data_IF_848551476448
#
_entry.id   IF_848551476448
#
_cell.length_a   1.000
_cell.length_b   1.000
_cell.length_c   1.000
_cell.angle_alpha   90.00
_cell.angle_beta   90.00
_cell.angle_gamma   90.00
#
_symmetry.space_group_name_H-M   'P 1'
#
loop_
_entity.id
_entity.type
_entity.pdbx_description
1 polymer ?
#
# COMPACT_ATOMS: atom_id res chain seq x y z
N UNK A 1 -11.32 4.19 -0.88
CA UNK A 1 -11.43 4.81 -2.09
C UNK A 1 -11.93 4.43 -3.66
N UNK A 2 -11.93 3.40 -4.08
CA UNK A 2 -12.30 2.69 -5.52
C UNK A 2 -13.60 3.13 -5.39
N UNK A 3 -14.32 2.53 -4.58
CA UNK A 3 -16.13 2.86 -4.20
C UNK A 3 -16.53 4.09 -4.67
N UNK A 4 -15.73 4.84 -3.40
CA UNK A 4 -16.36 6.75 -3.40
C UNK A 4 -15.76 7.24 -4.82
N UNK A 5 -15.50 6.39 -5.40
CA UNK A 5 -14.82 7.29 -7.01
C UNK A 5 -16.10 7.18 -7.91
N UNK A 6 -16.94 6.13 -7.82
CA UNK A 6 -18.34 5.58 -8.30
C UNK A 6 -19.17 6.58 -8.19
N UNK A 7 -19.19 7.42 -7.01
CA UNK A 7 -20.45 8.24 -6.29
C UNK A 7 -20.22 9.62 -6.52
N UNK A 8 -21.60 10.22 -6.76
CA UNK A 8 -21.19 11.71 -6.72
C UNK A 8 -21.40 12.64 -5.82
N UNK A 9 -21.15 13.96 -5.41
CA UNK A 9 -21.24 15.19 -4.70
C UNK A 9 -22.76 15.62 -5.39
N UNK A 10 -23.99 14.62 -5.15
CA UNK A 10 -24.98 14.88 -5.55
C UNK A 10 -25.76 14.87 -4.69
N UNK A 11 -26.32 15.95 -3.91
CA UNK A 11 -27.43 15.34 -2.39
C UNK A 11 -28.58 14.89 -3.05
N UNK A 12 -29.29 15.28 -4.10
CA UNK A 12 -30.35 14.48 -4.87
C UNK A 12 -30.43 13.30 -5.83
N UNK A 13 -29.36 12.94 -5.99
CA UNK A 13 -29.16 11.79 -6.95
C UNK A 13 -29.24 10.60 -5.45
N UNK A 14 -30.23 10.06 -5.87
CA UNK A 14 -30.17 8.63 -5.26
C UNK A 14 -29.99 7.71 -5.72
N UNK A 15 -29.35 6.61 -4.16
CA UNK A 15 -28.22 5.46 -4.97
C UNK A 15 -29.42 4.57 -5.58
N UNK A 16 -28.41 3.76 -6.76
CA UNK A 16 -29.11 2.46 -7.12
C UNK A 16 -28.40 1.48 -6.24
N UNK A 17 -29.39 0.26 -6.65
CA UNK A 17 -29.45 -1.25 -6.55
C UNK A 17 -28.36 -1.87 -6.22
N UNK A 18 -27.49 -1.21 -7.16
CA UNK A 18 -25.82 -1.37 -7.26
C UNK A 18 -25.05 -1.16 -6.11
N UNK A 19 -25.51 -0.22 -5.57
CA UNK A 19 -24.83 0.42 -4.57
C UNK A 19 -25.31 -0.07 -3.04
N UNK A 20 -26.56 -1.07 -3.28
CA UNK A 20 -26.90 -1.11 -2.26
C UNK A 20 -26.62 -2.74 -1.12
N UNK A 21 -25.88 -3.63 -2.43
CA UNK A 21 -24.97 -4.14 -1.56
C UNK A 21 -24.19 -4.14 -0.63
N UNK A 22 -23.71 -2.76 -0.23
CA UNK A 22 -22.51 -1.76 0.40
C UNK A 22 -23.33 -1.23 1.78
N UNK A 23 -24.50 -1.25 1.60
CA UNK A 23 -25.52 -0.41 2.46
C UNK A 23 -25.76 -1.59 3.92
N UNK A 24 -25.36 -3.08 3.74
CA UNK A 24 -24.94 -4.05 4.84
C UNK A 24 -24.49 -2.87 6.11
N UNK A 25 -23.34 -2.33 5.65
CA UNK A 25 -22.77 -1.39 6.99
C UNK A 25 -23.48 0.02 6.92
N UNK A 26 -23.90 0.41 5.59
CA UNK A 26 -24.60 1.67 5.97
C UNK A 26 -26.06 1.78 5.73
N UNK A 27 -26.86 1.08 6.42
CA UNK A 27 -28.43 0.79 6.21
C UNK A 27 -29.31 2.33 6.42
N UNK A 28 -28.78 3.74 6.88
CA UNK A 28 -29.68 4.74 6.80
C UNK A 28 -29.51 5.52 5.50
N UNK A 29 -28.52 5.52 4.60
CA UNK A 29 -28.06 6.13 4.03
C UNK A 29 -29.00 5.90 2.85
N UNK A 30 -29.37 6.78 2.08
CA UNK A 30 -29.92 7.08 0.83
C UNK A 30 -29.93 7.86 -0.41
N UNK A 31 -28.30 8.32 -0.40
CA UNK A 31 -27.62 9.50 -1.46
C UNK A 31 -26.28 9.43 -1.89
N UNK A 32 -26.05 9.41 -3.05
CA UNK A 32 -24.42 9.48 -3.47
C UNK A 32 -23.85 10.42 -2.72
N UNK A 33 -24.32 11.43 -2.45
CA UNK A 33 -23.43 12.72 -1.33
C UNK A 33 -23.58 12.07 -0.10
N UNK A 34 -24.39 11.50 0.62
CA UNK A 34 -24.92 10.79 2.09
C UNK A 34 -23.62 9.46 2.05
N UNK A 35 -23.54 8.74 0.91
CA UNK A 35 -22.44 7.57 0.81
C UNK A 35 -21.26 7.99 0.87
N UNK A 36 -21.20 9.06 -0.65
CA UNK A 36 -19.74 9.21 -0.37
C UNK A 36 -19.05 9.81 0.86
N UNK A 37 -19.52 10.79 1.34
CA UNK A 37 -19.60 11.57 2.98
C UNK A 37 -18.86 10.48 3.71
N UNK A 38 -19.82 9.22 4.01
CA UNK A 38 -19.94 8.60 4.88
C UNK A 38 -18.60 7.39 4.79
N UNK A 39 -18.44 7.04 3.22
CA UNK A 39 -16.92 6.30 2.72
C UNK A 39 -15.99 7.14 3.22
N UNK A 40 -15.60 8.49 2.97
CA UNK A 40 -14.58 9.12 3.00
C UNK A 40 -14.23 9.12 4.79
N UNK A 41 -14.92 9.47 5.63
CA UNK A 41 -15.11 8.99 6.56
C UNK A 41 -14.26 7.82 7.43
N UNK A 42 -14.66 6.95 7.23
CA UNK A 42 -14.40 5.40 7.39
C UNK A 42 -12.96 5.44 6.34
N UNK A 43 -12.55 6.15 4.89
CA UNK A 43 -11.34 5.90 4.41
C UNK A 43 -10.71 6.54 5.49
N UNK A 44 -10.85 7.91 5.70
CA UNK A 44 -10.22 8.75 7.10
C UNK A 44 -9.38 7.99 8.08
N UNK A 45 -10.54 7.29 8.94
CA UNK A 45 -10.43 6.28 9.89
C UNK A 45 -9.41 5.23 9.40
N UNK A 46 -9.48 4.27 8.17
CA UNK A 46 -8.91 3.36 8.18
C UNK A 46 -7.68 3.76 7.74
N UNK A 47 -6.73 4.57 7.44
CA UNK A 47 -5.68 5.34 6.78
C UNK A 47 -4.92 5.95 8.22
N UNK A 48 -6.20 6.31 9.09
CA UNK A 48 -5.45 6.55 10.83
C UNK A 48 -4.55 5.29 11.29
N UNK A 49 -5.77 4.49 11.57
CA UNK A 49 -5.64 3.04 12.02
C UNK A 49 -4.23 2.79 11.21
N UNK A 50 -3.72 2.99 10.07
CA UNK A 50 -2.97 2.15 9.41
C UNK A 50 -1.66 2.94 9.13
N UNK A 51 -1.67 4.01 10.15
CA UNK A 51 -0.57 4.67 10.43
C UNK A 51 -0.50 5.89 9.07
N UNK A 52 -1.28 6.19 8.10
CA UNK A 52 -0.86 6.57 6.88
C UNK A 52 -1.41 7.76 6.87
N UNK A 53 -1.16 8.92 7.98
CA UNK A 53 -1.91 10.05 8.24
C UNK A 53 -1.66 11.22 6.84
N UNK A 54 -0.59 11.24 6.40
CA UNK A 54 -0.84 12.17 4.72
C UNK A 54 -1.53 11.84 3.60
N UNK A 55 -1.92 10.61 3.88
CA UNK A 55 -3.63 9.94 3.33
C UNK A 55 -4.73 10.49 4.22
N UNK A 56 -4.58 10.40 5.12
CA UNK A 56 -5.82 10.80 5.88
C UNK A 56 -6.25 12.14 5.62
N UNK A 57 -5.20 12.86 6.31
CA UNK A 57 -4.97 13.93 5.76
C UNK A 57 -5.24 14.65 4.18
N UNK A 58 -5.02 14.16 3.01
CA UNK A 58 -5.04 14.21 1.49
C UNK A 58 -6.47 14.19 1.63
N UNK A 59 -7.75 13.42 2.14
CA UNK A 59 -8.98 12.58 1.64
C UNK A 59 -9.38 13.70 2.79
N UNK A 60 -9.08 14.34 3.98
CA UNK A 60 -9.46 15.13 4.77
C UNK A 60 -9.67 16.49 4.04
N UNK A 61 -8.33 16.70 3.60
CA UNK A 61 -8.67 18.01 2.72
C UNK A 61 -9.82 18.29 1.44
N UNK A 62 -9.89 17.08 0.66
CA UNK A 62 -10.96 16.86 -0.65
C UNK A 62 -12.64 17.30 0.31
N UNK A 63 -12.55 16.52 1.30
CA UNK A 63 -13.81 16.64 1.99
C UNK A 63 -14.38 17.65 2.69
N UNK A 64 -13.39 18.61 3.09
CA UNK A 64 -13.64 20.19 3.73
C UNK A 64 -14.05 20.67 2.93
N UNK A 65 -13.71 20.78 1.01
CA UNK A 65 -14.41 21.83 0.21
C UNK A 65 -16.02 21.09 0.58
N UNK A 66 -16.49 19.54 0.59
CA UNK A 66 -17.52 19.56 0.22
C UNK A 66 -18.54 19.95 1.64
N UNK A 67 -17.94 19.92 2.81
CA UNK A 67 -18.80 20.61 3.95
C UNK A 67 -19.12 22.13 3.92
N UNK A 68 -17.78 22.75 3.36
CA UNK A 68 -17.85 24.31 3.19
C UNK A 68 -19.06 24.55 2.27
N UNK A 69 -19.27 23.61 0.53
CA UNK A 69 -20.12 24.01 -0.15
C UNK A 69 -21.41 23.87 0.56
N UNK A 70 -21.17 22.55 1.15
CA UNK A 70 -22.53 22.05 1.40
C UNK A 70 -23.26 22.76 3.24
N UNK A 71 -22.09 23.81 3.68
CA UNK A 71 -22.39 24.86 4.87
C UNK A 71 -22.49 23.39 5.87
N UNK A 72 -22.20 22.54 5.98
CA UNK A 72 -22.03 21.32 6.99
C UNK A 72 -20.93 21.87 8.11
N UNK A 73 -21.26 23.01 8.87
CA UNK A 73 -20.12 23.48 9.60
C UNK A 73 -19.60 22.87 11.29
N UNK A 74 -20.65 21.97 11.67
CA UNK A 74 -20.75 21.05 12.72
C UNK A 74 -19.87 20.15 11.98
N UNK A 75 -19.81 19.39 10.71
CA UNK A 75 -19.06 18.08 10.22
C UNK A 75 -17.57 19.06 10.45
N UNK A 76 -17.82 19.78 9.38
CA UNK A 76 -16.35 20.70 8.88
C UNK A 76 -15.62 20.71 10.30
N UNK A 77 -16.16 21.19 11.35
CA UNK A 77 -15.40 21.51 12.89
C UNK A 77 -14.39 20.14 13.19
N UNK A 78 -15.16 19.03 13.31
CA UNK A 78 -15.07 17.74 13.70
C UNK A 78 -13.59 17.38 12.64
N UNK A 79 -13.87 17.65 11.61
CA UNK A 79 -12.69 16.99 10.43
C UNK A 79 -11.33 18.06 10.47
N UNK A 80 -11.48 19.03 11.06
CA UNK A 80 -10.46 20.31 10.92
C UNK A 80 -10.12 20.01 12.36
N UNK A 81 -10.76 19.56 13.47
CA UNK A 81 -9.94 18.88 14.80
C UNK A 81 -9.34 17.65 14.62
N UNK A 82 -9.85 16.37 13.60
CA UNK A 82 -8.81 15.53 13.65
C UNK A 82 -8.13 15.40 12.99
N UNK A 83 -7.91 16.73 11.66
CA UNK A 83 -6.59 17.06 10.67
C UNK A 83 -5.80 17.38 11.66
N UNK A 84 -6.19 18.44 12.09
CA UNK A 84 -5.14 19.22 13.50
C UNK A 84 -4.24 17.98 14.14
N UNK A 85 -5.33 16.93 14.88
CA UNK A 85 -4.59 15.73 15.09
C UNK A 85 -3.50 14.47 14.35
N UNK A 86 -4.20 14.63 13.33
CA UNK A 86 -3.46 13.84 12.09
C UNK A 86 -1.70 14.61 11.89
N UNK A 87 -1.53 15.79 11.88
CA UNK A 87 -0.66 16.48 11.67
C UNK A 87 0.51 16.55 12.96
N UNK A 88 -0.15 16.59 14.42
CA UNK A 88 0.23 16.30 15.28
C UNK A 88 0.99 14.74 15.22
N UNK A 89 0.53 13.24 15.33
CA UNK A 89 0.83 12.31 14.72
C UNK A 89 2.30 12.28 14.12
N UNK A 90 2.08 12.91 12.84
CA UNK A 90 3.06 13.09 11.93
C UNK A 90 4.88 13.66 12.63
N UNK A 91 4.38 14.55 13.28
CA UNK A 91 5.62 15.49 13.94
C UNK A 91 5.73 14.72 15.06
N UNK A 92 5.29 13.45 15.80
CA UNK A 92 5.44 12.89 16.95
C UNK A 92 6.14 11.64 16.84
N UNK A 93 7.58 12.04 17.18
CA UNK A 93 8.57 11.03 16.84
C UNK A 93 8.94 9.92 17.88
N UNK A 94 8.05 10.02 18.86
CA UNK A 94 7.39 8.89 19.59
C UNK A 94 6.47 7.85 18.87
N UNK A 95 5.45 8.11 17.88
CA UNK A 95 5.21 7.61 17.27
C UNK A 95 5.92 6.39 15.84
N UNK A 96 6.64 5.36 16.31
CA UNK A 96 6.96 4.58 15.79
C UNK A 96 6.27 4.35 15.06
N UNK A 97 6.64 4.70 13.37
CA UNK A 97 6.05 3.64 12.45
C UNK A 97 7.02 2.83 12.45
N UNK A 98 6.58 1.40 12.04
CA UNK A 98 7.21 0.03 11.36
C UNK A 98 7.90 0.62 10.57
N UNK A 99 9.46 0.05 10.13
CA UNK A 99 9.77 0.54 8.93
C UNK A 99 9.50 -0.86 8.04
N UNK A 100 8.61 -0.14 6.88
CA UNK A 100 8.09 -1.07 6.55
C UNK A 100 9.25 -2.00 5.30
N UNK A 101 9.32 -3.57 5.32
CA UNK A 101 9.82 -4.11 4.75
C UNK A 101 9.56 -4.38 2.87
N UNK A 102 10.43 -4.39 2.16
CA UNK A 102 10.16 -4.57 0.45
C UNK A 102 10.61 -6.17 -0.06
N UNK A 103 9.59 -6.72 -0.09
CA UNK A 103 10.15 -8.52 -0.79
C UNK A 103 9.89 -8.20 -2.39
N UNK A 104 10.96 -8.45 -3.39
CA UNK A 104 10.32 -8.84 -4.95
C UNK A 104 10.22 -10.12 -4.38
N UNK A 105 9.01 -11.04 -5.01
CA UNK A 105 8.78 -12.31 -5.27
C UNK A 105 8.82 -12.31 -6.57
N UNK A 106 9.46 -14.07 -7.29
CA UNK A 106 9.83 -14.06 -8.82
C UNK A 106 8.80 -15.49 -8.70
N UNK A 107 7.94 -15.46 -8.98
CA UNK A 107 7.18 -16.59 -9.20
C UNK A 107 7.60 -17.44 -10.99
N UNK A 108 7.87 -18.80 -11.03
CA UNK A 108 8.49 -19.08 -12.22
C UNK A 108 7.93 -20.85 -12.45
N UNK A 109 7.86 -20.87 -13.74
CA UNK A 109 7.51 -22.33 -13.91
C UNK A 109 5.69 -22.28 -14.52
N UNK A 110 5.27 -23.10 -15.32
CA UNK A 110 4.20 -23.66 -16.01
C UNK A 110 3.12 -23.78 -14.78
N UNK A 111 3.42 -24.70 -14.05
CA UNK A 111 2.52 -25.27 -12.88
C UNK A 111 1.97 -23.81 -11.98
N UNK A 112 2.21 -22.89 -12.01
CA UNK A 112 1.56 -21.75 -11.42
C UNK A 112 -0.09 -21.23 -12.45
N UNK A 113 -1.14 -20.63 -12.05
CA UNK A 113 -1.96 -19.97 -12.47
C UNK A 113 -1.01 -18.72 -13.70
N UNK A 114 -2.11 -18.28 -14.90
CA UNK A 114 -1.29 -17.90 -15.95
C UNK A 114 -0.96 -16.46 -14.94
N UNK A 115 -1.94 -15.82 -14.52
CA UNK A 115 -1.66 -14.31 -13.64
C UNK A 115 0.00 -14.43 -12.85
N UNK A 116 0.51 -15.24 -12.21
CA UNK A 116 1.95 -15.40 -11.76
C UNK A 116 2.75 -16.31 -12.57
N UNK A 117 2.51 -17.04 -13.41
CA UNK A 117 3.55 -17.57 -14.25
C UNK A 117 4.62 -16.59 -14.97
N UNK A 118 5.88 -16.57 -14.60
CA UNK A 118 6.94 -16.10 -14.84
C UNK A 118 6.54 -14.98 -14.59
N UNK A 119 6.36 -14.23 -13.50
CA UNK A 119 5.93 -12.94 -13.11
C UNK A 119 6.70 -12.81 -11.55
N UNK A 120 7.30 -11.36 -11.39
CA UNK A 120 7.72 -10.86 -10.48
C UNK A 120 6.75 -9.37 -9.91
N UNK A 121 6.55 -9.86 -8.78
CA UNK A 121 5.81 -8.94 -7.85
C UNK A 121 6.82 -8.35 -6.42
N UNK A 122 6.58 -6.90 -6.37
CA UNK A 122 6.97 -6.23 -5.23
C UNK A 122 6.15 -6.71 -4.28
N UNK A 123 6.32 -7.28 -3.27
CA UNK A 123 5.46 -7.11 -1.35
C UNK A 123 5.80 -5.94 -0.63
N UNK A 124 4.62 -5.68 -0.11
CA UNK A 124 4.97 -4.95 1.14
C UNK A 124 4.52 -5.27 2.25
N UNK A 125 5.37 -5.47 2.95
CA UNK A 125 5.78 -6.20 4.15
C UNK A 125 4.40 -5.52 5.35
N UNK A 126 4.22 -6.62 6.04
CA UNK A 126 3.37 -6.36 7.09
C UNK A 126 4.04 -5.74 8.40
N UNK A 127 3.94 -5.05 9.70
CA UNK A 127 4.61 -4.45 10.62
C UNK A 127 5.44 -5.46 11.33
N UNK A 128 6.95 -5.30 11.08
CA UNK A 128 7.45 -6.37 11.62
C UNK A 128 7.68 -7.68 11.29
N UNK A 129 7.07 -8.05 10.10
CA UNK A 129 7.63 -9.15 9.15
C UNK A 129 8.98 -9.04 8.04
N UNK A 130 9.73 -10.07 8.82
CA UNK A 130 10.79 -10.38 7.84
C UNK A 130 10.87 -11.37 6.70
N UNK A 131 11.96 -11.86 6.16
CA UNK A 131 12.24 -12.80 5.69
C UNK A 131 11.94 -13.88 5.15
N UNK A 132 12.16 -14.50 6.39
CA UNK A 132 11.54 -15.64 7.08
C UNK A 132 10.44 -15.99 7.42
N UNK A 133 9.51 -14.99 7.55
CA UNK A 133 8.03 -15.16 8.03
C UNK A 133 7.35 -15.05 6.64
N UNK A 134 8.08 -14.36 6.01
CA UNK A 134 7.62 -13.88 4.21
C UNK A 134 7.49 -15.42 3.59
N UNK A 135 8.72 -16.37 3.54
CA UNK A 135 9.47 -17.76 2.89
C UNK A 135 8.07 -18.59 3.78
N UNK A 136 7.80 -18.75 4.77
CA UNK A 136 6.70 -19.34 5.75
C UNK A 136 5.21 -19.17 4.66
N UNK A 137 5.19 -17.74 4.88
CA UNK A 137 3.70 -17.63 4.21
C UNK A 137 3.38 -18.08 3.03
N UNK A 138 4.36 -17.83 2.25
CA UNK A 138 4.50 -18.08 0.63
C UNK A 138 4.50 -19.51 0.45
N UNK A 139 5.57 -20.25 1.54
CA UNK A 139 5.02 -22.07 1.42
C UNK A 139 3.92 -22.47 1.53
N UNK A 140 3.12 -22.11 2.97
CA UNK A 140 1.61 -22.29 3.31
C UNK A 140 1.03 -22.13 2.05
N UNK A 141 1.38 -20.83 1.31
CA UNK A 141 0.07 -20.20 -0.04
C UNK A 141 0.88 -21.32 -1.23
N UNK A 142 1.60 -21.95 -1.63
CA UNK A 142 2.15 -22.42 -2.56
C UNK A 142 2.82 -23.41 -1.93
N UNK A 143 2.17 -24.88 -1.10
CA UNK A 143 2.90 -26.04 -0.59
C UNK A 143 3.85 -26.48 -1.45
N UNK A 144 3.43 -26.78 -3.13
CA UNK A 144 4.10 -27.92 -3.52
C UNK A 144 5.66 -26.61 -4.53
N UNK A 145 5.65 -25.80 -4.46
CA UNK A 145 6.60 -24.26 -4.89
C UNK A 145 8.21 -24.59 -3.79
N UNK A 146 8.94 -24.65 -4.97
CA UNK A 146 10.64 -25.05 -4.81
C UNK A 146 11.31 -23.61 -4.66
N UNK A 147 11.02 -23.20 -3.14
CA UNK A 147 11.52 -22.14 -2.95
C UNK A 147 13.57 -22.12 -3.39
N UNK A 148 13.84 -21.14 -4.36
CA UNK A 148 14.81 -21.07 -4.79
C UNK A 148 15.77 -19.96 -3.95
N UNK A 149 17.00 -20.15 -3.70
CA UNK A 149 18.15 -18.80 -3.56
C UNK A 149 18.16 -17.85 -4.51
N UNK A 150 18.05 -16.48 -3.94
CA UNK A 150 18.63 -15.11 -4.52
C UNK A 150 19.36 -15.59 -5.44
N UNK A 151 20.63 -16.26 -5.05
CA UNK A 151 21.57 -16.24 -5.58
C UNK A 151 21.80 -16.66 -6.74
N UNK A 152 20.22 -17.78 -7.35
CA UNK A 152 20.21 -18.69 -8.51
C UNK A 152 19.64 -18.34 -9.35
N UNK A 153 20.27 -18.04 -11.19
CA UNK A 153 19.82 -17.81 -12.33
C UNK A 153 18.56 -18.10 -12.14
N UNK A 154 17.78 -17.28 -12.69
CA UNK A 154 16.30 -17.76 -13.44
C UNK A 154 16.82 -18.05 -14.73
N UNK A 155 16.92 -19.39 -14.79
CA UNK A 155 17.05 -19.74 -16.61
C UNK A 155 15.45 -20.18 -17.12
N UNK A 156 15.76 -20.58 -18.62
CA UNK A 156 14.24 -20.94 -19.40
C UNK A 156 13.78 -22.18 -18.71
N UNK A 157 14.85 -22.89 -18.29
CA UNK A 157 14.30 -24.67 -17.86
C UNK A 157 13.45 -24.32 -16.42
N UNK A 158 13.45 -23.00 -15.51
CA UNK A 158 13.09 -22.59 -14.67
C UNK A 158 11.36 -22.58 -15.07
N UNK A 159 11.91 -22.00 -15.65
CA UNK A 159 10.40 -20.83 -16.38
C UNK A 159 9.44 -21.88 -17.53
N UNK A 160 9.89 -22.51 -18.20
CA UNK A 160 9.64 -23.74 -19.04
C UNK A 160 8.68 -25.14 -18.50
N UNK A 161 9.35 -25.33 -16.87
CA UNK A 161 8.54 -26.54 -16.25
C UNK A 161 7.39 -26.61 -15.80
N UNK A 162 6.74 -27.61 -15.81
CA UNK A 162 5.74 -27.50 -14.94
C UNK A 162 5.97 -27.35 -13.19
N UNK A 163 7.03 -28.11 -12.65
CA UNK A 163 7.12 -27.52 -11.14
C UNK A 163 6.43 -26.07 -11.06
N UNK A 164 6.13 -25.74 -9.68
CA UNK A 164 6.46 -24.11 -9.26
C UNK A 164 7.79 -23.85 -8.58
N UNK A 165 8.47 -22.68 -8.93
CA UNK A 165 9.51 -21.94 -8.50
C UNK A 165 9.24 -20.71 -7.68
N UNK A 166 9.36 -20.70 -6.79
CA UNK A 166 9.39 -19.26 -6.03
C UNK A 166 11.06 -18.65 -5.42
N UNK A 167 11.36 -17.61 -5.89
CA UNK A 167 12.04 -16.85 -6.05
C UNK A 167 11.67 -15.55 -4.38
N UNK A 168 12.43 -15.16 -3.60
CA UNK A 168 12.04 -14.04 -2.35
C UNK A 168 13.23 -13.85 -1.97
N UNK A 169 13.34 -12.29 -2.30
CA UNK A 169 14.55 -11.42 -1.37
C UNK A 169 14.38 -10.43 -1.01
N UNK A 170 14.97 -9.33 -0.08
CA UNK A 170 14.65 -8.11 0.29
C UNK A 170 15.07 -7.46 -1.02
N UNK A 171 14.62 -5.90 -1.02
CA UNK A 171 14.85 -5.14 -2.20
C UNK A 171 14.70 -3.66 -1.12
N UNK A 172 15.60 -2.80 -1.40
CA UNK A 172 15.61 -1.22 -0.97
C UNK A 172 14.94 -0.57 -1.77
N UNK A 173 13.45 0.17 -1.22
CA UNK A 173 12.97 0.91 -2.07
C UNK A 173 13.91 2.16 -2.13
N UNK A 174 13.63 2.65 -3.90
CA UNK A 174 13.91 4.20 -4.14
C UNK A 174 12.96 5.26 -3.87
N UNK A 175 12.92 6.27 -3.22
CA UNK A 175 12.62 7.29 -3.13
C UNK A 175 13.11 8.22 -4.37
N UNK A 176 11.65 8.54 -4.57
CA UNK A 176 11.86 9.79 -5.75
C UNK A 176 12.20 11.38 -5.41
N UNK A 177 13.06 12.43 -5.78
CA UNK A 177 12.66 13.40 -5.21
C UNK A 177 11.31 14.34 -5.24
N UNK A 178 9.93 14.44 -4.48
CA UNK A 178 8.75 15.02 -5.06
C UNK A 178 9.33 16.28 -5.13
N UNK A 179 8.34 16.85 -6.35
CA UNK A 179 8.69 17.97 -6.77
C UNK A 179 8.25 19.20 -5.41
N UNK A 180 7.47 18.86 -4.66
CA UNK A 180 7.17 19.75 -3.43
C UNK A 180 7.84 19.76 -2.61
N UNK A 181 9.21 18.83 -2.56
CA UNK A 181 10.04 19.24 -1.32
C UNK A 181 11.17 19.91 -1.85
N UNK A 182 11.37 19.85 -3.09
CA UNK A 182 12.82 20.64 -3.87
C UNK A 182 12.94 21.94 -3.28
N UNK A 183 14.12 22.66 -2.65
CA UNK A 183 14.93 23.70 -2.18
C UNK A 183 13.65 24.19 -1.00
N UNK A 184 12.99 23.38 -0.58
CA UNK A 184 12.50 23.85 0.63
C UNK A 184 13.30 22.78 1.77
N UNK A 185 13.57 23.60 3.47
CA UNK A 185 13.53 22.84 4.66
C UNK A 185 12.23 22.02 5.33
N UNK A 186 12.52 20.47 4.99
CA UNK A 186 11.17 19.56 5.26
C UNK A 186 12.14 18.67 6.86
N UNK A 187 11.31 18.89 7.68
CA UNK A 187 11.33 18.11 8.69
C UNK A 187 11.39 16.83 8.65
N UNK A 188 12.61 15.69 9.37
CA UNK A 188 12.65 14.58 9.03
C UNK A 188 11.50 13.77 9.15
N UNK A 189 10.85 13.97 10.37
CA UNK A 189 9.39 13.15 10.81
C UNK A 189 8.76 13.27 9.02
N UNK A 190 8.55 14.06 8.35
CA UNK A 190 7.83 14.05 7.18
C UNK A 190 8.70 13.09 6.31
N UNK A 191 10.20 13.69 6.01
CA UNK A 191 10.76 12.90 5.16
C UNK A 191 11.05 11.14 5.10
N UNK A 192 10.85 10.92 6.64
CA UNK A 192 10.55 9.35 6.68
C UNK A 192 9.94 8.70 6.50
N UNK A 193 8.49 8.98 6.23
CA UNK A 193 7.43 8.43 5.55
C UNK A 193 7.66 8.05 3.80
N UNK A 194 8.04 9.35 3.77
CA UNK A 194 8.41 9.08 1.30
C UNK A 194 9.58 8.54 1.66
N UNK A 195 10.18 8.15 2.49
CA UNK A 195 11.59 7.01 2.09
C UNK A 195 11.47 5.34 1.29
N UNK A 196 10.10 5.01 2.24
CA UNK A 196 9.52 3.70 2.31
C UNK A 196 8.10 3.69 1.77
N UNK A 197 7.41 4.95 1.77
CA UNK A 197 5.84 5.11 1.30
C UNK A 197 5.55 5.93 0.11
N UNK A 198 4.52 5.62 -0.93
CA UNK A 198 4.64 5.95 -2.19
C UNK A 198 5.75 5.88 -3.26
N UNK A 199 6.36 4.23 -3.21
CA UNK A 199 7.41 3.85 -3.62
C UNK A 199 6.87 3.10 -4.78
N UNK A 200 7.39 3.46 -6.13
CA UNK A 200 7.48 2.94 -7.58
C UNK A 200 8.84 1.82 -7.61
N UNK A 201 9.97 2.75 -7.38
CA UNK A 201 11.19 1.69 -7.87
C UNK A 201 12.22 1.16 -6.79
N UNK A 202 12.23 0.25 -6.76
CA UNK A 202 13.21 -0.62 -5.97
C UNK A 202 14.14 -1.16 -5.95
N UNK A 203 15.45 -1.42 -5.48
CA UNK A 203 16.99 -1.96 -5.92
C UNK A 203 16.93 -3.13 -4.80
N UNK A 204 18.08 -3.64 -5.59
CA UNK A 204 18.23 -5.38 -4.51
C UNK A 204 20.22 -5.11 -5.15
N UNK A 205 20.97 -5.51 -4.43
CA UNK A 205 21.87 -6.64 -4.92
C UNK A 205 21.90 -7.61 -5.02
N UNK A 206 22.92 -8.05 -6.18
CA UNK A 206 23.06 -9.36 -6.39
C UNK A 206 24.70 -9.98 -6.20
N UNK A 207 24.78 -10.63 -5.16
CA UNK A 207 26.40 -11.35 -5.13
C UNK A 207 26.50 -12.12 -6.27
N UNK A 208 27.59 -12.31 -7.34
CA UNK A 208 27.85 -13.26 -8.42
C UNK A 208 28.82 -14.00 -8.16
N UNK A 209 29.26 -15.26 -7.91
CA UNK A 209 30.44 -16.04 -7.08
C UNK A 209 30.81 -16.13 -8.68
N UNK A 210 31.99 -15.79 -9.00
CA UNK A 210 32.88 -15.40 -10.46
C UNK A 210 33.13 -17.18 -10.39
N UNK A 211 33.03 -18.28 -11.00
CA UNK A 211 33.50 -19.69 -11.35
C UNK A 211 34.61 -19.90 -10.82
N UNK A 212 35.59 -18.67 -11.40
CA UNK A 212 37.17 -19.00 -11.22
C UNK A 212 37.49 -18.84 -9.56
N UNK A 213 36.69 -18.65 -8.38
CA UNK A 213 37.29 -18.02 -7.49
C UNK A 213 36.99 -19.66 -6.46
N UNK A 214 36.94 -20.63 -7.11
CA UNK A 214 36.20 -22.13 -6.88
C UNK A 214 37.26 -23.70 -7.02
N UNK A 215 38.57 -23.15 -7.40
CA UNK A 215 39.84 -23.19 -7.89
C UNK A 215 41.16 -22.93 -7.09
N UNK A 216 41.28 -22.33 -6.24
CA UNK A 216 42.14 -21.46 -5.39
C UNK A 216 42.35 -22.03 -3.97
#
# INVERSE_FOLDING_TARGET
>A
MLHAKLLDWNPDKVLEDVHMKYTHIHQSVKTHDQLKKKLYRDIIQLFDDGDAWEKSIEVCKELQIQYEQSFEYANLSALLLNQSRLYVHIMDASKQRFEQEYFRIGCYGMGFHDFLQNQVFVYRSEPGQRLGDVREKLQTIFPHAILLDPTVNIEDHHRRSTSQYVQVQVVQPISDEKAKFKNRNIPEAILQYYRSNEIRRFTYTRLFVHEDDRDA
#
